data_IF_121425345238
#
_entry.id   IF_121425345238
#
_cell.length_a   1.000
_cell.length_b   1.000
_cell.length_c   1.000
_cell.angle_alpha   90.00
_cell.angle_beta   90.00
_cell.angle_gamma   90.00
#
_symmetry.space_group_name_H-M   'P 1'
#
loop_
_entity.id
_entity.type
_entity.pdbx_description
1 polymer ?
#
# COMPACT_ATOMS: atom_id res chain seq x y z
N UNK A 1 39.63 15.70 -65.95
CA UNK A 1 39.01 16.71 -66.96
C UNK A 1 40.12 17.79 -67.10
N UNK A 2 41.16 17.93 -67.63
CA UNK A 2 41.46 18.23 -68.50
C UNK A 2 41.24 19.58 -69.25
N UNK A 3 42.10 20.55 -69.62
CA UNK A 3 42.56 21.23 -70.78
C UNK A 3 42.39 22.77 -69.94
N UNK A 4 43.78 23.21 -70.85
CA UNK A 4 44.34 23.01 -71.68
C UNK A 4 45.98 24.79 -71.46
N UNK A 5 46.82 24.43 -72.14
CA UNK A 5 47.55 25.24 -73.12
C UNK A 5 47.40 26.16 -74.02
N UNK A 6 47.69 26.74 -74.82
CA UNK A 6 49.15 27.48 -74.70
C UNK A 6 49.20 28.92 -75.67
N UNK A 7 50.09 29.54 -75.51
CA UNK A 7 51.16 30.60 -76.52
C UNK A 7 50.48 31.34 -77.47
N UNK A 8 50.98 32.27 -77.80
CA UNK A 8 51.73 32.77 -78.88
C UNK A 8 52.29 34.30 -79.00
N UNK A 9 53.09 34.25 -79.79
CA UNK A 9 53.51 35.09 -80.15
C UNK A 9 53.92 36.87 -79.77
N UNK A 10 55.68 36.80 -80.08
CA UNK A 10 56.66 37.54 -80.36
C UNK A 10 56.06 38.01 -81.65
N UNK A 11 57.36 39.42 -82.23
CA UNK A 11 58.60 40.34 -81.71
C UNK A 11 58.18 41.70 -82.03
N UNK A 12 58.91 42.59 -81.79
CA UNK A 12 60.50 43.15 -82.17
C UNK A 12 60.52 44.38 -81.35
N UNK A 13 61.80 44.40 -81.10
CA UNK A 13 62.57 45.65 -80.92
C UNK A 13 62.97 47.10 -80.83
N UNK A 14 63.77 47.78 -80.43
CA UNK A 14 64.63 48.39 -79.71
C UNK A 14 64.16 50.16 -80.81
N UNK A 15 64.80 51.33 -80.02
CA UNK A 15 65.38 51.52 -78.78
C UNK A 15 65.44 53.17 -78.54
N UNK A 16 65.94 54.17 -78.24
CA UNK A 16 66.13 54.05 -76.63
C UNK A 16 66.35 55.67 -75.78
N UNK A 17 65.98 55.83 -74.25
CA UNK A 17 67.08 56.82 -73.58
C UNK A 17 66.26 58.32 -73.61
N UNK A 18 65.49 58.40 -72.51
CA UNK A 18 66.70 59.21 -71.71
C UNK A 18 65.87 59.03 -70.09
N UNK A 19 66.62 58.83 -69.24
CA UNK A 19 66.67 59.44 -67.91
C UNK A 19 65.67 60.01 -67.08
N UNK A 20 65.66 58.92 -65.99
CA UNK A 20 65.73 59.66 -64.59
C UNK A 20 66.32 58.38 -63.61
N UNK A 21 67.77 58.69 -63.60
CA UNK A 21 68.20 57.71 -62.24
C UNK A 21 67.43 59.02 -60.80
N UNK A 22 66.60 58.51 -60.19
CA UNK A 22 66.02 59.16 -58.76
C UNK A 22 64.95 58.15 -58.27
N UNK A 23 65.13 57.03 -58.21
CA UNK A 23 64.61 55.99 -57.39
C UNK A 23 64.84 54.90 -56.81
N UNK A 24 66.31 54.48 -57.30
CA UNK A 24 66.94 53.15 -56.34
C UNK A 24 66.64 53.32 -55.15
N UNK A 25 67.21 55.09 -54.35
CA UNK A 25 68.23 54.23 -53.17
C UNK A 25 66.39 54.39 -51.76
N UNK A 26 65.26 55.60 -52.44
CA UNK A 26 64.19 55.66 -51.87
C UNK A 26 63.32 53.97 -51.65
N UNK A 27 63.12 53.58 -52.71
CA UNK A 27 62.16 51.71 -53.14
C UNK A 27 62.80 50.89 -52.28
N UNK A 28 64.59 50.61 -52.29
CA UNK A 28 65.35 49.69 -51.60
C UNK A 28 65.28 50.07 -49.93
N UNK A 29 65.02 51.35 -49.60
CA UNK A 29 65.22 51.69 -48.10
C UNK A 29 63.33 51.06 -47.77
N UNK A 30 62.56 51.63 -48.25
CA UNK A 30 60.81 51.04 -47.84
C UNK A 30 60.82 49.81 -48.29
N UNK A 31 61.26 49.22 -48.86
CA UNK A 31 61.50 47.42 -49.29
C UNK A 31 62.29 46.92 -47.88
N UNK A 32 63.28 47.37 -47.30
CA UNK A 32 64.15 46.79 -46.02
C UNK A 32 62.92 47.30 -44.87
N UNK A 33 62.22 48.04 -44.32
CA UNK A 33 61.87 48.65 -43.22
C UNK A 33 60.60 47.73 -43.41
N UNK A 34 59.92 47.32 -44.60
CA UNK A 34 58.62 46.43 -44.76
C UNK A 34 59.56 44.86 -44.02
N UNK A 35 60.66 44.57 -44.78
CA UNK A 35 61.23 43.12 -44.00
C UNK A 35 61.26 43.51 -42.86
N UNK A 36 61.94 44.29 -42.48
CA UNK A 36 62.22 44.34 -40.74
C UNK A 36 61.04 44.36 -40.03
N UNK A 37 59.64 45.11 -39.85
CA UNK A 37 58.64 44.68 -40.08
C UNK A 37 58.08 43.61 -39.69
N UNK A 38 57.95 42.83 -40.76
CA UNK A 38 57.38 41.51 -41.17
C UNK A 38 57.91 40.85 -40.13
N UNK A 39 59.42 40.95 -39.99
CA UNK A 39 59.94 40.06 -39.20
C UNK A 39 59.72 39.97 -37.73
N UNK A 40 59.41 41.20 -37.16
CA UNK A 40 59.13 41.47 -36.06
C UNK A 40 58.06 40.84 -35.67
N UNK A 41 56.37 41.03 -36.73
CA UNK A 41 55.72 40.66 -36.75
C UNK A 41 55.21 39.07 -36.54
N UNK A 42 56.22 38.62 -36.98
CA UNK A 42 56.49 36.90 -37.24
C UNK A 42 57.02 36.31 -36.39
N UNK A 43 57.75 37.16 -35.58
CA UNK A 43 58.59 36.93 -33.93
C UNK A 43 57.44 37.09 -33.09
N UNK A 44 56.33 37.87 -32.78
CA UNK A 44 55.40 38.30 -32.42
C UNK A 44 54.15 37.48 -32.87
N UNK A 45 53.80 36.52 -33.39
CA UNK A 45 53.11 35.87 -33.98
C UNK A 45 53.47 34.12 -33.21
N UNK A 46 54.91 33.87 -33.56
CA UNK A 46 55.76 32.78 -32.79
C UNK A 46 55.21 32.58 -31.75
N UNK A 47 55.90 34.10 -30.66
CA UNK A 47 55.71 33.91 -29.11
C UNK A 47 53.75 33.34 -28.91
N UNK A 48 52.90 34.21 -29.59
CA UNK A 48 51.56 34.47 -29.07
C UNK A 48 51.41 32.77 -29.52
N UNK A 49 51.89 31.86 -30.21
CA UNK A 49 51.34 30.57 -30.65
C UNK A 49 52.06 29.82 -30.04
N UNK A 50 53.52 29.36 -29.33
CA UNK A 50 53.81 28.94 -28.23
C UNK A 50 52.85 29.22 -26.82
N UNK A 51 52.64 30.56 -26.66
CA UNK A 51 51.97 30.61 -25.28
C UNK A 51 50.51 30.07 -25.66
N UNK A 52 49.94 30.22 -26.38
CA UNK A 52 49.16 29.32 -26.63
C UNK A 52 48.66 27.69 -26.62
N UNK A 53 49.97 27.44 -27.33
CA UNK A 53 50.18 25.82 -27.35
C UNK A 53 50.43 25.14 -25.85
N UNK A 54 51.72 26.16 -25.27
CA UNK A 54 51.63 25.92 -23.86
C UNK A 54 50.16 26.03 -22.79
N UNK A 55 49.30 26.61 -23.33
CA UNK A 55 48.07 27.08 -22.53
C UNK A 55 47.39 25.72 -22.90
N UNK A 56 47.09 25.06 -24.20
CA UNK A 56 46.31 24.02 -24.80
C UNK A 56 46.94 22.81 -23.91
N UNK A 57 48.11 22.71 -23.95
CA UNK A 57 48.73 21.31 -22.89
C UNK A 57 48.42 21.59 -21.47
N UNK A 58 48.39 22.71 -21.28
CA UNK A 58 48.07 22.77 -19.39
C UNK A 58 46.46 21.78 -19.26
N UNK A 59 45.39 22.83 -20.27
CA UNK A 59 43.97 22.34 -20.65
C UNK A 59 43.94 20.87 -20.88
N UNK A 60 44.37 20.37 -21.63
CA UNK A 60 44.71 18.94 -21.79
C UNK A 60 44.97 18.20 -20.52
N UNK A 61 46.11 18.22 -20.21
CA UNK A 61 46.35 17.55 -18.55
C UNK A 61 45.14 18.04 -17.72
N UNK A 62 44.81 19.08 -17.71
CA UNK A 62 42.76 18.99 -16.34
C UNK A 62 42.20 18.34 -17.48
N UNK A 63 41.84 18.42 -18.26
CA UNK A 63 40.85 17.41 -19.15
C UNK A 63 41.13 15.86 -18.65
N UNK A 64 42.61 15.38 -18.90
CA UNK A 64 42.60 13.90 -18.29
C UNK A 64 42.14 13.75 -16.81
N UNK A 65 42.70 14.68 -15.94
CA UNK A 65 42.62 14.52 -14.68
C UNK A 65 41.10 14.79 -14.11
N UNK A 66 40.21 15.40 -15.33
CA UNK A 66 38.78 15.49 -14.62
C UNK A 66 38.45 14.00 -15.09
N UNK A 67 38.92 13.44 -16.22
CA UNK A 67 37.88 12.40 -16.82
C UNK A 67 38.28 11.32 -15.60
N UNK A 68 39.43 10.83 -15.67
CA UNK A 68 39.75 9.98 -14.48
C UNK A 68 39.18 10.24 -12.85
N UNK A 69 39.05 11.36 -12.64
CA UNK A 69 37.99 11.87 -11.19
C UNK A 69 36.37 11.36 -12.07
N UNK A 70 35.82 11.73 -12.94
CA UNK A 70 34.75 11.24 -13.35
C UNK A 70 34.43 9.92 -13.51
N UNK A 71 35.28 9.16 -14.05
CA UNK A 71 35.44 7.45 -14.24
C UNK A 71 35.30 6.80 -12.97
N UNK A 72 35.94 7.76 -11.40
CA UNK A 72 36.39 7.04 -10.31
C UNK A 72 34.99 7.13 -9.88
N UNK A 73 34.66 8.29 -9.79
CA UNK A 73 32.86 8.26 -9.47
C UNK A 73 31.82 7.88 -9.90
N UNK A 74 31.89 7.38 -11.40
CA UNK A 74 31.06 6.51 -12.13
C UNK A 74 30.72 5.12 -11.31
N UNK A 75 32.02 4.68 -11.48
CA UNK A 75 32.73 3.56 -10.69
C UNK A 75 32.16 3.17 -9.27
N UNK A 76 31.95 3.83 -8.64
CA UNK A 76 31.27 4.32 -6.88
C UNK A 76 30.22 4.21 -7.19
N UNK A 77 29.67 4.97 -7.79
CA UNK A 77 28.00 5.11 -7.92
C UNK A 77 27.80 3.69 -8.25
N UNK A 78 28.02 3.16 -9.58
CA UNK A 78 27.77 2.08 -9.97
C UNK A 78 27.87 0.97 -8.51
N UNK A 79 28.74 0.57 -7.93
CA UNK A 79 29.18 0.02 -6.94
C UNK A 79 28.31 -0.13 -5.33
N UNK A 80 27.52 1.20 -5.45
CA UNK A 80 26.84 1.52 -4.39
C UNK A 80 25.09 0.97 -5.03
N UNK A 81 25.12 1.37 -6.28
CA UNK A 81 23.58 0.80 -6.79
C UNK A 81 23.68 -0.93 -6.69
N UNK A 82 24.61 -1.59 -7.18
CA UNK A 82 24.67 -3.26 -6.66
C UNK A 82 24.26 -3.56 -5.33
N UNK A 83 25.26 -2.99 -4.63
CA UNK A 83 24.83 -2.83 -2.52
C UNK A 83 23.97 -2.49 -2.34
N UNK A 84 22.82 -1.71 -3.00
CA UNK A 84 21.72 -1.03 -2.66
C UNK A 84 20.46 -2.76 -3.30
N UNK A 85 20.48 -2.90 -4.35
CA UNK A 85 20.48 -3.59 -5.54
C UNK A 85 19.97 -5.13 -4.24
N UNK A 86 21.02 -5.63 -3.68
CA UNK A 86 21.66 -6.84 -3.12
C UNK A 86 20.88 -6.96 -1.85
N UNK A 87 21.09 -5.67 -1.30
CA UNK A 87 20.74 -4.85 0.04
C UNK A 87 18.78 -5.48 0.08
N UNK A 88 18.33 -4.51 -1.24
CA UNK A 88 16.70 -4.72 -1.51
C UNK A 88 15.99 -6.21 -1.86
N UNK A 89 16.97 -7.06 -2.10
CA UNK A 89 17.22 -8.58 -2.53
C UNK A 89 16.48 -9.19 -1.22
N UNK A 90 17.76 -8.90 -0.38
CA UNK A 90 17.78 -9.62 1.12
C UNK A 90 16.40 -9.32 1.70
N UNK A 91 15.97 -8.15 1.72
CA UNK A 91 14.84 -7.56 2.32
C UNK A 91 13.30 -8.05 1.94
N UNK A 92 13.25 -8.29 0.69
CA UNK A 92 12.47 -9.24 -0.04
C UNK A 92 12.23 -10.45 0.52
N UNK A 93 13.40 -11.40 0.34
CA UNK A 93 13.80 -12.53 1.00
C UNK A 93 13.39 -12.84 2.38
N UNK A 94 14.01 -11.43 2.97
CA UNK A 94 12.92 -11.55 4.82
C UNK A 94 11.85 -11.84 4.93
N UNK A 95 11.20 -10.56 4.17
CA UNK A 95 9.73 -10.55 4.15
C UNK A 95 8.98 -11.58 3.78
N UNK A 96 9.19 -12.51 2.85
CA UNK A 96 8.68 -13.38 2.07
C UNK A 96 9.27 -14.59 3.38
N UNK A 97 10.17 -14.97 3.98
CA UNK A 97 10.34 -16.08 5.04
C UNK A 97 9.53 -15.11 6.24
N UNK A 98 9.29 -14.21 6.53
CA UNK A 98 8.40 -13.48 7.83
C UNK A 98 7.39 -14.03 7.11
N UNK A 99 6.58 -13.62 6.06
CA UNK A 99 5.10 -13.68 5.74
C UNK A 99 4.90 -15.30 5.63
N UNK A 100 5.87 -16.34 5.65
CA UNK A 100 5.50 -17.81 5.66
C UNK A 100 5.76 -17.86 7.11
N UNK A 101 6.28 -17.19 8.01
CA UNK A 101 6.67 -17.88 8.91
C UNK A 101 5.65 -17.35 10.69
N UNK A 102 5.24 -16.15 10.17
CA UNK A 102 4.55 -15.60 11.04
C UNK A 102 3.19 -15.92 11.39
N UNK A 103 1.74 -16.24 10.37
CA UNK A 103 0.91 -16.72 10.91
C UNK A 103 0.73 -18.05 11.62
N UNK A 104 -0.32 -17.53 12.41
CA UNK A 104 -0.96 -18.75 13.12
C UNK A 104 -1.63 -19.74 12.40
N UNK A 105 -2.52 -19.35 11.36
CA UNK A 105 -3.46 -19.30 10.13
C UNK A 105 -1.94 -20.39 9.07
N UNK A 106 -0.87 -19.62 8.91
CA UNK A 106 0.42 -20.86 7.94
C UNK A 106 0.35 -21.99 9.15
N UNK A 107 0.76 -21.74 10.44
CA UNK A 107 1.39 -22.15 10.86
C UNK A 107 0.73 -23.64 11.59
N UNK A 108 -0.50 -23.68 11.31
CA UNK A 108 -1.59 -24.83 11.84
C UNK A 108 -2.14 -25.05 10.29
N UNK A 109 -2.41 -26.67 9.72
CA UNK A 109 -3.01 -26.91 8.92
C UNK A 109 -4.93 -26.79 8.82
N UNK A 110 -5.40 -25.98 8.08
CA UNK A 110 -6.76 -25.95 8.34
C UNK A 110 -7.56 -26.91 8.87
N UNK A 111 -7.39 -28.28 8.60
CA UNK A 111 -7.61 -29.30 9.53
C UNK A 111 -7.29 -29.65 10.60
N UNK A 112 -6.41 -28.94 11.24
CA UNK A 112 -5.29 -29.19 12.30
C UNK A 112 -6.46 -29.17 13.76
N UNK A 113 -6.25 -29.74 14.82
CA UNK A 113 -7.37 -29.68 15.93
C UNK A 113 -6.33 -29.06 17.04
N UNK A 114 -7.13 -27.96 17.39
CA UNK A 114 -7.15 -26.92 18.69
C UNK A 114 -7.24 -27.37 19.93
N UNK A 115 -6.89 -27.14 21.13
CA UNK A 115 -7.09 -26.94 22.23
C UNK A 115 -7.61 -25.74 23.30
N UNK A 116 -8.72 -25.74 23.34
CA UNK A 116 -9.24 -24.52 23.98
C UNK A 116 -9.38 -24.80 25.49
N UNK A 117 -9.03 -23.93 26.63
CA UNK A 117 -9.05 -24.05 28.15
C UNK A 117 -9.93 -23.22 28.23
N UNK A 118 -11.13 -23.21 28.59
CA UNK A 118 -12.64 -22.47 28.45
C UNK A 118 -13.18 -22.55 30.45
N UNK A 119 -12.48 -21.20 31.04
CA UNK A 119 -12.86 -21.46 32.38
C UNK A 119 -12.10 -23.19 33.23
N UNK A 120 -11.32 -23.32 32.87
CA UNK A 120 -11.04 -24.53 33.07
C UNK A 120 -11.13 -25.72 32.55
N UNK A 121 -12.09 -25.98 31.62
CA UNK A 121 -12.61 -27.35 31.00
C UNK A 121 -12.07 -26.91 29.46
N UNK A 122 -11.15 -28.05 29.17
CA UNK A 122 -10.60 -28.26 27.77
C UNK A 122 -11.54 -28.74 26.66
N UNK A 123 -11.87 -28.12 25.87
CA UNK A 123 -12.72 -28.22 24.59
C UNK A 123 -11.50 -28.85 22.95
N UNK A 124 -11.93 -29.34 22.51
CA UNK A 124 -11.17 -29.67 21.17
C UNK A 124 -11.97 -29.58 19.62
N UNK A 125 -11.15 -28.49 19.27
CA UNK A 125 -12.01 -28.29 17.48
C UNK A 125 -11.27 -28.47 16.45
N UNK A 126 -11.43 -27.60 15.32
CA UNK A 126 -10.36 -27.14 14.29
C UNK A 126 -10.17 -25.42 14.02
N UNK A 127 -9.27 -25.17 13.23
CA UNK A 127 -8.83 -23.78 13.44
C UNK A 127 -9.96 -23.43 12.32
N UNK A 128 -9.84 -24.34 11.02
CA UNK A 128 -11.47 -23.92 9.85
C UNK A 128 -12.72 -24.11 10.67
N UNK A 129 -13.05 -24.47 11.57
CA UNK A 129 -14.28 -24.06 12.50
C UNK A 129 -14.41 -23.10 12.85
N UNK A 130 -13.61 -22.65 14.15
CA UNK A 130 -13.34 -21.44 15.21
C UNK A 130 -13.24 -20.13 14.22
N UNK A 131 -12.30 -20.25 12.53
CA UNK A 131 -12.18 -19.29 11.10
C UNK A 131 -13.71 -19.55 10.43
N UNK A 132 -14.21 -20.08 10.67
CA UNK A 132 -15.58 -20.32 10.09
C UNK A 132 -16.41 -19.49 9.59
N UNK A 133 -16.52 -17.90 10.55
CA UNK A 133 -16.95 -16.72 10.57
C UNK A 133 -15.76 -16.02 10.86
N UNK A 134 -16.25 -14.72 9.89
CA UNK A 134 -15.54 -13.50 9.80
C UNK A 134 -16.02 -12.27 11.23
N UNK A 135 -14.64 -11.88 11.61
CA UNK A 135 -14.94 -10.89 12.32
C UNK A 135 -15.73 -11.29 14.21
N UNK A 136 -15.15 -12.49 14.55
CA UNK A 136 -15.29 -12.71 15.53
C UNK A 136 -13.82 -12.65 16.44
N UNK A 137 -14.30 -13.00 17.76
CA UNK A 137 -13.47 -13.37 18.39
C UNK A 137 -12.15 -13.96 18.43
N UNK A 138 -12.59 -15.01 17.75
CA UNK A 138 -11.62 -16.48 17.44
C UNK A 138 -10.69 -16.08 16.03
N UNK A 139 -11.37 -14.78 14.97
CA UNK A 139 -10.65 -15.02 14.29
C UNK A 139 -9.61 -13.87 14.29
N UNK A 140 -9.74 -12.69 15.56
CA UNK A 140 -9.03 -11.56 15.88
C UNK A 140 -7.58 -12.65 16.82
N UNK A 141 -8.51 -13.68 17.87
CA UNK A 141 -7.49 -14.32 18.91
C UNK A 141 -6.91 -15.33 18.09
N UNK A 142 -7.25 -15.63 17.42
CA UNK A 142 -6.02 -16.87 16.31
C UNK A 142 -5.29 -15.66 15.08
N UNK A 143 -5.31 -13.98 15.14
CA UNK A 143 -4.80 -13.63 13.62
C UNK A 143 -3.15 -13.28 14.02
N UNK A 144 -2.96 -12.39 13.06
CA UNK A 144 -1.30 -12.50 13.07
C UNK A 144 -0.64 -11.00 14.46
N UNK A 145 -2.06 -10.47 14.56
CA UNK A 145 -2.08 -8.81 15.34
C UNK A 145 -2.28 -9.59 17.13
N UNK A 146 -2.54 -10.88 17.17
CA UNK A 146 -2.75 -11.77 18.20
C UNK A 146 -1.80 -12.88 18.55
N UNK A 147 -1.15 -13.30 19.38
CA UNK A 147 0.10 -14.29 19.17
C UNK A 147 -0.43 -15.05 20.69
N UNK A 148 -1.84 -15.94 21.38
CA UNK A 148 -1.83 -16.26 22.42
C UNK A 148 -0.72 -17.50 22.24
N UNK A 149 -0.31 -18.18 23.77
CA UNK A 149 0.37 -19.07 23.65
C UNK A 149 -0.49 -19.97 24.05
N UNK A 150 -0.14 -21.42 23.38
CA UNK A 150 -0.51 -22.28 24.53
C UNK A 150 -0.19 -22.65 25.77
N UNK A 151 -0.38 -23.12 26.69
CA UNK A 151 0.47 -23.50 27.83
C UNK A 151 0.62 -24.79 27.74
N UNK A 152 1.92 -24.86 28.33
CA UNK A 152 3.21 -25.75 28.20
C UNK A 152 2.28 -27.23 28.57
N UNK A 153 1.62 -27.24 29.77
CA UNK A 153 0.87 -28.68 29.82
C UNK A 153 0.36 -29.23 29.97
N UNK A 154 -0.77 -28.83 29.08
CA UNK A 154 -1.99 -29.47 28.68
C UNK A 154 -2.11 -29.25 26.82
N UNK A 155 -1.44 -28.06 26.60
CA UNK A 155 -1.33 -27.07 24.79
C UNK A 155 -2.04 -26.73 24.57
N UNK A 156 -3.57 -26.61 25.61
CA UNK A 156 -4.74 -25.65 25.65
C UNK A 156 -3.85 -24.26 25.52
N UNK A 157 -4.88 -22.93 24.37
CA UNK A 157 -5.36 -21.75 25.01
C UNK A 157 -6.14 -21.26 25.65
N UNK A 158 -6.04 -20.63 26.62
CA UNK A 158 -6.70 -20.39 28.05
C UNK A 158 -7.83 -19.18 27.55
N UNK A 159 -8.96 -19.11 27.70
CA UNK A 159 -10.05 -17.88 28.02
C UNK A 159 -10.19 -18.03 28.88
N UNK A 160 -10.21 -16.37 29.51
CA UNK A 160 -10.79 -16.64 30.94
C UNK A 160 -12.31 -16.47 31.34
N UNK A 161 -13.29 -17.51 30.42
CA UNK A 161 -14.73 -16.92 30.23
C UNK A 161 -15.72 -18.58 31.10
N UNK A 162 -16.38 -18.33 31.38
CA UNK A 162 -17.26 -19.36 31.58
C UNK A 162 -17.56 -20.49 30.48
N UNK A 163 -17.71 -21.61 30.92
CA UNK A 163 -17.66 -22.91 29.83
C UNK A 163 -18.83 -23.15 29.69
N UNK A 164 -19.92 -22.90 30.71
CA UNK A 164 -21.24 -23.46 30.55
C UNK A 164 -22.19 -23.58 29.18
N UNK A 165 -22.00 -22.44 28.45
CA UNK A 165 -21.98 -22.10 27.29
C UNK A 165 -21.68 -22.21 25.99
N UNK A 166 -20.19 -22.14 26.07
CA UNK A 166 -19.16 -22.62 24.91
C UNK A 166 -19.65 -23.60 24.11
N UNK A 167 -20.35 -24.67 24.73
CA UNK A 167 -20.31 -25.60 23.97
C UNK A 167 -21.28 -25.41 22.50
N UNK A 168 -22.81 -24.65 23.07
CA UNK A 168 -23.53 -23.96 21.85
C UNK A 168 -22.86 -23.19 20.88
N UNK A 169 -21.52 -22.53 21.54
CA UNK A 169 -20.77 -21.11 20.66
C UNK A 169 -20.39 -22.17 19.71
N UNK A 170 -19.52 -23.29 20.12
CA UNK A 170 -18.70 -24.09 19.56
C UNK A 170 -19.57 -24.70 18.22
N UNK A 171 -20.49 -25.32 18.55
CA UNK A 171 -21.67 -26.06 17.63
C UNK A 171 -22.13 -24.80 16.66
N UNK A 172 -22.77 -23.67 16.87
CA UNK A 172 -22.41 -22.88 16.16
C UNK A 172 -21.16 -22.68 15.15
N UNK A 173 -20.20 -22.22 15.40
CA UNK A 173 -18.87 -22.48 14.54
C UNK A 173 -18.65 -23.52 14.04
N UNK A 174 -19.29 -24.75 14.02
CA UNK A 174 -18.88 -26.05 13.54
C UNK A 174 -20.36 -26.11 12.37
N UNK A 175 -21.19 -25.16 12.11
CA UNK A 175 -22.12 -24.57 11.15
C UNK A 175 -23.06 -25.93 11.33
N UNK A 176 -23.36 -26.35 12.78
CA UNK A 176 -24.79 -26.88 13.61
C UNK A 176 -26.14 -26.05 13.82
N UNK A 177 -26.93 -26.29 13.76
CA UNK A 177 -28.30 -25.37 14.11
C UNK A 177 -28.56 -25.88 15.14
N UNK A 178 -28.54 -25.12 16.44
CA UNK A 178 -28.17 -24.56 17.24
C UNK A 178 -29.81 -24.28 18.17
N UNK A 179 -30.70 -24.00 17.07
CA UNK A 179 -32.37 -23.50 17.40
C UNK A 179 -32.92 -24.08 18.68
N UNK A 180 -32.80 -25.63 18.19
CA UNK A 180 -33.59 -26.52 19.37
C UNK A 180 -32.66 -26.44 20.63
N UNK A 181 -31.41 -26.41 20.59
CA UNK A 181 -31.24 -26.78 21.88
C UNK A 181 -31.11 -25.21 22.48
N UNK A 182 -31.53 -24.14 21.75
CA UNK A 182 -31.38 -22.86 22.49
C UNK A 182 -33.19 -22.32 22.85
N UNK A 183 -34.29 -23.42 22.32
CA UNK A 183 -35.43 -23.50 22.67
C UNK A 183 -36.35 -24.45 24.31
N UNK A 184 -34.93 -24.94 24.23
CA UNK A 184 -34.98 -25.69 25.38
C UNK A 184 -34.22 -25.01 26.75
N UNK A 185 -33.66 -24.17 26.53
CA UNK A 185 -33.06 -23.28 27.65
C UNK A 185 -34.21 -22.14 28.51
N UNK A 186 -33.75 -22.49 29.85
CA UNK A 186 -34.57 -21.31 30.92
C UNK A 186 -33.95 -20.04 30.53
N UNK A 187 -34.91 -18.81 30.88
CA UNK A 187 -34.55 -17.83 30.81
C UNK A 187 -33.02 -17.27 31.35
N UNK A 188 -32.67 -17.64 32.10
CA UNK A 188 -31.42 -17.19 32.58
C UNK A 188 -30.28 -18.00 32.17
N UNK A 189 -30.36 -19.09 31.72
CA UNK A 189 -29.43 -20.05 30.48
C UNK A 189 -29.01 -19.34 29.60
N UNK A 190 -30.44 -18.84 28.75
CA UNK A 190 -30.48 -17.99 27.95
C UNK A 190 -29.50 -16.73 27.60
N UNK A 191 -29.84 -15.91 28.78
CA UNK A 191 -29.02 -14.78 28.99
C UNK A 191 -27.59 -14.97 29.28
N UNK A 192 -27.26 -16.08 30.45
CA UNK A 192 -25.65 -16.32 30.01
C UNK A 192 -25.37 -16.66 28.57
N UNK A 193 -25.76 -17.25 27.77
CA UNK A 193 -25.44 -17.50 26.56
C UNK A 193 -25.71 -16.57 25.41
N UNK A 194 -26.16 -15.38 25.88
CA UNK A 194 -26.15 -14.36 25.17
C UNK A 194 -24.90 -12.82 25.79
N UNK A 195 -24.80 -13.48 26.44
CA UNK A 195 -23.53 -12.66 27.92
C UNK A 195 -22.32 -13.01 26.28
N UNK A 196 -22.19 -14.92 26.14
CA UNK A 196 -21.07 -15.72 26.01
C UNK A 196 -21.10 -15.19 24.28
N UNK A 197 -22.39 -15.34 23.77
CA UNK A 197 -22.30 -14.34 22.09
C UNK A 197 -22.14 -13.22 21.84
N UNK A 198 -22.16 -11.97 22.57
CA UNK A 198 -21.65 -10.95 22.32
C UNK A 198 -20.18 -10.94 22.71
N UNK A 199 -19.81 -11.77 23.94
CA UNK A 199 -17.93 -11.79 24.05
C UNK A 199 -17.08 -12.22 22.70
N UNK A 200 -17.99 -13.47 22.14
CA UNK A 200 -17.29 -13.90 21.17
C UNK A 200 -17.38 -12.97 19.89
N UNK A 201 -18.13 -12.53 20.27
CA UNK A 201 -18.41 -11.22 19.09
C UNK A 201 -19.17 -12.30 17.62
N UNK A 202 -19.86 -13.09 17.95
CA UNK A 202 -20.65 -14.16 17.01
C UNK A 202 -21.49 -13.05 16.36
N UNK A 203 -21.42 -13.01 14.73
CA UNK A 203 -21.78 -11.81 14.12
C UNK A 203 -23.30 -12.62 13.40
N UNK A 204 -23.43 -14.03 12.66
CA UNK A 204 -24.03 -14.59 12.25
C UNK A 204 -25.29 -15.06 13.08
N UNK A 205 -26.10 -14.29 13.22
CA UNK A 205 -27.07 -14.47 14.00
C UNK A 205 -28.88 -15.30 12.76
N UNK A 206 -28.37 -15.35 11.62
CA UNK A 206 -29.25 -15.57 10.87
C UNK A 206 -29.49 -17.08 11.17
N UNK A 207 -28.48 -18.04 11.84
CA UNK A 207 -28.59 -19.08 12.49
C UNK A 207 -28.88 -19.18 13.99
N UNK A 208 -29.16 -18.64 14.55
CA UNK A 208 -29.49 -18.65 15.81
C UNK A 208 -30.60 -18.31 15.95
N UNK A 209 -31.43 -18.28 15.09
CA UNK A 209 -32.89 -18.31 15.04
C UNK A 209 -34.16 -17.08 15.75
N UNK A 210 -33.07 -15.92 16.02
CA UNK A 210 -34.03 -14.89 17.26
C UNK A 210 -34.40 -13.94 16.38
N UNK A 211 -34.97 -12.96 17.01
CA UNK A 211 -35.72 -12.22 16.17
C UNK A 211 -34.49 -10.79 15.99
N UNK A 212 -34.96 -9.77 15.06
CA UNK A 212 -33.84 -8.99 14.88
C UNK A 212 -34.05 -7.92 14.07
N UNK A 213 -34.09 -6.86 14.24
CA UNK A 213 -33.79 -5.44 13.22
C UNK A 213 -32.32 -5.43 12.68
N UNK A 214 -32.28 -5.20 11.29
CA UNK A 214 -30.52 -5.15 11.16
C UNK A 214 -30.72 -4.17 9.99
N UNK A 215 -29.97 -2.97 10.14
CA UNK A 215 -29.66 -1.36 9.20
C UNK A 215 -28.16 -1.96 8.11
N UNK A 216 -28.38 -2.19 7.29
CA UNK A 216 -27.03 -2.09 5.96
C UNK A 216 -27.33 -0.85 4.83
N UNK A 217 -26.11 -0.70 4.64
CA UNK A 217 -26.11 0.21 3.68
C UNK A 217 -27.09 1.53 3.82
N UNK A 218 -27.38 1.54 5.19
CA UNK A 218 -28.49 2.79 5.31
C UNK A 218 -29.90 2.15 5.37
N UNK A 219 -30.13 0.79 5.45
CA UNK A 219 -31.56 0.40 4.97
C UNK A 219 -32.21 -0.59 6.06
N UNK A 220 -33.45 -0.14 6.28
CA UNK A 220 -33.64 -1.22 7.82
C UNK A 220 -34.27 -2.43 7.18
N UNK A 221 -33.98 -3.41 7.43
CA UNK A 221 -34.64 -5.45 7.15
C UNK A 221 -35.03 -5.96 8.89
N UNK A 222 -35.49 -6.65 8.38
CA UNK A 222 -36.01 -7.98 9.68
C UNK A 222 -36.55 -9.28 9.06
N UNK A 223 -35.93 -10.65 9.48
CA UNK A 223 -36.32 -11.67 9.03
C UNK A 223 -37.14 -12.09 8.36
N UNK A 224 -38.44 -11.18 8.14
CA UNK A 224 -39.56 -11.20 7.61
C UNK A 224 -39.64 -10.96 6.46
N UNK A 225 -38.98 -9.49 5.87
CA UNK A 225 -38.44 -8.70 4.92
C UNK A 225 -36.93 -8.90 4.78
N UNK A 226 -36.42 -9.50 4.18
CA UNK A 226 -35.03 -9.80 3.56
C UNK A 226 -34.92 -9.11 2.52
N UNK A 227 -35.63 -9.01 1.97
CA UNK A 227 -35.63 -8.53 0.44
C UNK A 227 -35.76 -6.99 0.41
N UNK A 228 -36.32 -6.93 1.28
CA UNK A 228 -37.45 -5.48 0.65
C UNK A 228 -37.07 -4.64 2.01
N UNK A 229 -36.69 -3.54 1.69
CA UNK A 229 -36.10 -2.79 3.19
C UNK A 229 -37.71 -1.79 3.64
N UNK A 230 -37.74 -1.70 4.74
CA UNK A 230 -39.23 -1.22 5.85
C UNK A 230 -39.06 0.20 5.36
N UNK A 231 -37.95 1.05 4.78
CA UNK A 231 -37.50 2.63 4.72
C UNK A 231 -37.41 2.23 3.12
N UNK A 232 -37.76 3.25 2.51
CA UNK A 232 -37.56 3.48 0.88
C UNK A 232 -35.96 4.35 0.62
N UNK A 233 -36.14 5.25 1.66
CA UNK A 233 -35.13 6.10 1.83
C UNK A 233 -33.26 5.75 2.88
N UNK A 234 -32.83 6.28 2.63
CA UNK A 234 -31.38 5.51 3.51
C UNK A 234 -31.67 6.10 5.17
N UNK A 235 -31.72 5.42 6.27
CA UNK A 235 -30.97 6.09 7.56
C UNK A 235 -29.60 6.74 7.57
N UNK A 236 -29.42 7.99 7.49
CA UNK A 236 -28.30 8.82 7.30
C UNK A 236 -27.85 9.13 8.82
N UNK A 237 -26.74 9.83 8.95
CA UNK A 237 -26.19 11.12 10.20
C UNK A 237 -26.99 11.04 10.94
N UNK A 238 -27.57 11.62 12.31
CA UNK A 238 -28.29 11.65 13.47
C UNK A 238 -29.51 11.45 12.83
N UNK A 239 -30.01 10.10 12.38
CA UNK A 239 -31.02 9.64 12.37
C UNK A 239 -31.14 8.87 13.61
N UNK A 240 -32.40 9.45 14.20
CA UNK A 240 -33.09 8.16 15.47
C UNK A 240 -34.00 7.08 15.12
N UNK A 241 -33.48 5.63 15.20
CA UNK A 241 -34.70 4.67 15.10
C UNK A 241 -34.88 4.23 16.88
N UNK A 242 -36.35 4.26 16.68
CA UNK A 242 -36.90 3.73 17.89
C UNK A 242 -37.38 2.31 17.81
N UNK A 243 -37.63 1.48 18.44
CA UNK A 243 -38.05 0.22 18.12
C UNK A 243 -38.50 0.13 19.62
N UNK A 244 -39.98 -0.45 18.85
CA UNK A 244 -41.22 -0.43 20.40
C UNK A 244 -41.53 -1.83 20.59
N UNK A 245 -41.96 -2.29 21.15
CA UNK A 245 -42.40 -3.88 21.21
C UNK A 245 -43.78 -3.66 22.39
N UNK A 246 -45.02 -3.84 21.60
CA UNK A 246 -46.28 -4.24 22.43
C UNK A 246 -47.08 -4.88 21.73
N UNK A 247 -47.65 -5.66 22.29
CA UNK A 247 -48.68 -6.90 22.39
C UNK A 247 -48.59 -8.13 21.68
N UNK A 248 -46.72 -8.02 22.06
CA UNK A 248 -45.79 -9.20 20.89
C UNK A 248 -45.74 -8.42 20.05
N UNK A 249 -45.87 -7.34 19.23
CA UNK A 249 -45.83 -6.95 17.80
C UNK A 249 -44.39 -5.86 17.93
N UNK A 250 -43.45 -6.31 17.44
CA UNK A 250 -42.10 -5.28 17.13
C UNK A 250 -42.17 -4.58 16.19
N UNK A 251 -42.29 -2.80 16.24
CA UNK A 251 -42.56 -1.98 15.12
C UNK A 251 -41.41 -1.15 15.30
N UNK A 252 -41.47 -0.34 14.63
CA UNK A 252 -40.38 0.83 14.59
C UNK A 252 -40.53 2.14 14.09
N UNK A 253 -40.13 3.08 14.47
CA UNK A 253 -40.31 4.83 14.21
C UNK A 253 -38.88 5.71 14.00
N UNK A 254 -38.57 6.33 12.90
CA UNK A 254 -37.26 6.70 12.15
C UNK A 254 -37.34 7.99 12.72
N UNK A 255 -37.12 8.91 12.99
CA UNK A 255 -37.14 10.59 12.56
C UNK A 255 -38.75 11.08 13.11
N UNK A 256 -39.49 10.31 14.07
CA UNK A 256 -40.66 10.11 14.54
C UNK A 256 -41.65 10.01 13.66
N UNK A 257 -41.23 8.90 12.38
CA UNK A 257 -42.19 8.74 11.99
C UNK A 257 -42.52 6.76 12.04
N UNK A 258 -43.60 6.86 11.71
CA UNK A 258 -44.01 4.78 12.44
C UNK A 258 -43.98 4.71 10.38
N UNK A 259 -43.07 3.10 10.83
CA UNK A 259 -43.28 2.51 9.43
C UNK A 259 -43.96 0.82 9.60
N UNK A 260 -44.46 0.67 10.38
CA UNK A 260 -45.58 0.08 10.70
C UNK A 260 -44.69 -1.41 11.45
N UNK A 261 -45.43 -2.75 11.57
CA UNK A 261 -45.15 -3.61 11.66
C UNK A 261 -43.98 -3.94 11.31
N UNK A 262 -42.79 -4.67 12.26
CA UNK A 262 -41.56 -5.48 11.92
C UNK A 262 -42.22 -6.33 11.94
N UNK A 263 -42.26 -7.42 12.93
CA UNK A 263 -42.69 -8.84 12.76
C UNK A 263 -43.59 -9.30 14.33
N UNK A 264 -44.50 -10.60 14.43
CA UNK A 264 -44.39 -10.84 15.31
C UNK A 264 -43.67 -11.54 16.58
N UNK A 265 -43.78 -11.69 17.95
CA UNK A 265 -42.87 -12.44 18.67
C UNK A 265 -43.88 -13.33 19.17
N UNK A 266 -43.64 -14.34 19.72
CA UNK A 266 -44.07 -15.00 20.25
C UNK A 266 -44.61 -14.60 21.95
N UNK A 267 -45.57 -14.36 22.39
CA UNK A 267 -46.12 -14.06 23.59
C UNK A 267 -45.24 -14.79 25.28
N UNK A 268 -43.45 -14.69 25.08
CA UNK A 268 -42.54 -14.91 26.12
C UNK A 268 -42.42 -13.88 26.75
N UNK A 269 -42.47 -13.44 28.07
CA UNK A 269 -42.52 -12.46 29.24
C UNK A 269 -40.90 -11.80 28.70
N UNK A 270 -39.44 -12.48 28.01
CA UNK A 270 -38.40 -12.50 28.23
C UNK A 270 -38.35 -11.89 26.87
N UNK A 271 -38.36 -11.15 26.57
CA UNK A 271 -37.58 -10.95 25.27
C UNK A 271 -36.54 -9.46 25.60
N UNK A 272 -35.35 -9.73 24.79
CA UNK A 272 -33.94 -9.27 24.96
C UNK A 272 -33.82 -8.35 23.98
N UNK A 273 -33.81 -6.96 23.74
CA UNK A 273 -33.78 -6.40 22.63
C UNK A 273 -31.96 -6.57 22.47
N UNK A 274 -31.50 -7.15 21.49
CA UNK A 274 -30.34 -7.18 20.62
C UNK A 274 -30.33 -6.26 19.25
N UNK A 275 -30.28 -4.90 19.67
CA UNK A 275 -29.66 -3.94 17.82
C UNK A 275 -28.47 -4.63 17.75
N UNK A 276 -28.18 -5.22 16.47
CA UNK A 276 -27.36 -5.29 15.83
C UNK A 276 -27.35 -4.51 14.79
N UNK A 277 -26.07 -3.55 14.49
CA UNK A 277 -25.45 -2.62 13.42
C UNK A 277 -24.49 -3.24 12.85
N UNK A 278 -24.32 -3.27 11.37
CA UNK A 278 -23.64 -3.93 10.42
C UNK A 278 -23.56 -2.77 9.34
N UNK A 279 -22.38 -1.96 9.77
CA UNK A 279 -22.16 -1.03 8.80
C UNK A 279 -20.83 -0.38 9.72
N UNK A 280 -19.75 -0.66 8.79
CA UNK A 280 -18.13 -0.41 9.75
C UNK A 280 -18.27 1.38 9.66
N UNK A 281 -19.14 2.39 9.52
CA UNK A 281 -19.22 4.01 9.94
C UNK A 281 -20.51 4.22 10.78
N UNK A 282 -20.88 3.22 11.62
CA UNK A 282 -22.04 3.39 12.39
C UNK A 282 -21.67 3.25 13.57
N UNK A 283 -21.86 5.13 14.70
CA UNK A 283 -21.71 4.80 15.99
C UNK A 283 -22.99 5.07 16.48
N UNK A 284 -23.17 3.64 17.71
CA UNK A 284 -24.40 3.77 18.30
C UNK A 284 -24.38 4.19 19.57
N UNK A 285 -25.23 5.17 19.78
CA UNK A 285 -25.71 5.69 21.11
C UNK A 285 -26.96 5.12 21.81
N UNK A 286 -27.17 4.23 22.67
CA UNK A 286 -28.66 3.96 23.65
C UNK A 286 -29.11 4.93 24.87
N UNK A 287 -29.64 6.19 24.02
CA UNK A 287 -30.37 6.95 25.12
C UNK A 287 -31.26 5.98 25.92
N UNK A 288 -30.64 6.43 26.80
CA UNK A 288 -31.71 6.18 28.31
C UNK A 288 -32.84 6.48 27.92
#
# INVERSE_FOLDING_TARGET
MIQSNSRDGEPSTITPTTNTISSNNNNNNLSMEWLIRKEQELKQKEKELQEREAAAEKFEKELEKKNDQLLLQMKDQTKRKLDLDERELRILEIEEKLAKSTTIASRFKQNEMVKLNVGGTIFATTLNSLLSEKDTFFTAYFSDYFTPKAEEHDHAYFIDRPNANFELILDHFRGSNIRKKLEMLNERELLEFVDEVVYYQVTNYENTGGYYLKIGNGRLFSPTKRNSPYIGEQIRENSVVKVVLKENKISFIVNDKAYGKAFDVPSRDNLFPVLLIQDDDCEVELLP
#
